data_IF_755056394588
#
_entry.id   IF_755056394588
#
_cell.length_a   1.000
_cell.length_b   1.000
_cell.length_c   1.000
_cell.angle_alpha   90.00
_cell.angle_beta   90.00
_cell.angle_gamma   90.00
#
_symmetry.space_group_name_H-M   'P 1'
#
loop_
_entity.id
_entity.type
_entity.pdbx_description
1 polymer ?
#
# COMPACT_ATOMS: atom_id res chain seq x y z
N UNK A 1 12.03 24.94 20.45
CA UNK A 1 13.38 24.40 19.66
C UNK A 1 13.87 25.49 18.50
N UNK A 2 14.68 26.53 18.44
CA UNK A 2 14.36 27.56 16.94
C UNK A 2 15.73 26.76 16.41
N UNK A 3 15.22 26.72 15.22
CA UNK A 3 15.72 26.20 14.18
C UNK A 3 17.48 27.04 13.75
N UNK A 4 18.32 25.97 13.88
CA UNK A 4 19.72 26.80 12.95
C UNK A 4 19.66 27.07 11.58
N UNK A 5 20.23 28.62 10.91
CA UNK A 5 20.80 28.99 9.51
C UNK A 5 20.36 27.55 8.55
N UNK A 6 21.20 26.51 9.29
CA UNK A 6 21.77 25.40 8.36
C UNK A 6 20.29 24.79 8.06
N UNK A 7 19.95 24.55 9.31
CA UNK A 7 18.47 23.54 9.19
C UNK A 7 17.37 24.53 8.21
N UNK A 8 17.36 25.83 8.09
CA UNK A 8 16.40 26.74 7.59
C UNK A 8 16.74 26.64 5.97
N UNK A 9 18.04 26.36 5.70
CA UNK A 9 18.18 26.77 4.19
C UNK A 9 17.79 25.24 3.58
N UNK A 10 18.28 24.00 4.54
CA UNK A 10 18.14 22.67 3.99
C UNK A 10 16.47 22.48 3.94
N UNK A 11 15.55 22.98 5.06
CA UNK A 11 14.00 22.90 4.89
C UNK A 11 13.65 23.77 3.80
N UNK A 12 14.28 24.73 3.19
CA UNK A 12 14.12 25.54 2.08
C UNK A 12 14.47 24.79 0.69
N UNK A 13 15.10 24.70 0.53
CA UNK A 13 15.58 23.46 -0.37
C UNK A 13 14.93 22.49 -0.53
N UNK A 14 14.57 21.50 0.31
CA UNK A 14 13.54 20.44 0.57
C UNK A 14 12.38 21.00 -0.44
N UNK A 15 11.62 22.24 0.25
CA UNK A 15 10.82 22.57 -0.18
C UNK A 15 10.31 22.64 -1.83
N UNK A 16 11.73 23.31 -2.32
CA UNK A 16 11.76 24.37 -3.25
C UNK A 16 11.75 22.96 -4.25
N UNK A 17 12.44 22.26 -4.02
CA UNK A 17 12.78 20.85 -4.69
C UNK A 17 11.29 20.34 -5.08
N UNK A 18 10.30 20.09 -3.91
CA UNK A 18 9.17 19.51 -3.95
C UNK A 18 8.24 20.51 -5.06
N UNK A 19 8.27 21.26 -4.80
CA UNK A 19 7.57 22.64 -5.59
C UNK A 19 7.93 22.45 -7.21
N UNK A 20 9.13 22.53 -7.29
CA UNK A 20 9.98 22.49 -8.68
C UNK A 20 9.36 20.65 -9.24
N UNK A 21 9.30 19.62 -8.79
CA UNK A 21 8.52 18.29 -9.01
C UNK A 21 6.96 19.03 -9.41
N UNK A 22 6.20 19.73 -8.35
CA UNK A 22 4.75 20.03 -8.87
C UNK A 22 4.64 20.91 -10.29
N UNK A 23 5.43 21.59 -10.06
CA UNK A 23 4.99 22.89 -11.40
C UNK A 23 5.95 21.68 -12.65
N UNK A 24 6.83 20.61 -12.91
CA UNK A 24 7.05 20.14 -14.00
C UNK A 24 6.03 18.82 -14.11
N UNK A 25 5.72 18.28 -13.13
CA UNK A 25 4.35 17.11 -13.63
C UNK A 25 3.18 18.45 -13.96
N UNK A 26 2.98 19.50 -13.56
CA UNK A 26 1.67 20.42 -13.82
C UNK A 26 1.93 21.03 -15.13
N UNK A 27 3.22 21.27 -15.96
CA UNK A 27 3.89 22.17 -16.99
C UNK A 27 3.27 20.71 -18.25
N UNK A 28 3.19 19.96 -18.03
CA UNK A 28 2.76 18.46 -18.68
C UNK A 28 3.94 18.33 -19.87
N UNK A 29 4.87 19.24 -19.83
CA UNK A 29 6.56 18.81 -20.37
C UNK A 29 7.04 17.58 -20.62
N UNK A 30 7.21 16.86 -20.95
CA UNK A 30 7.45 14.97 -20.36
C UNK A 30 8.96 15.21 -20.60
N UNK A 31 9.55 15.97 -21.36
CA UNK A 31 11.28 16.21 -20.94
C UNK A 31 11.69 17.13 -20.03
N UNK A 32 10.81 17.75 -19.52
CA UNK A 32 11.21 18.22 -18.28
C UNK A 32 10.91 17.40 -16.81
N UNK A 33 9.63 16.86 -17.16
CA UNK A 33 9.02 15.32 -16.38
C UNK A 33 10.51 14.43 -16.25
N UNK A 34 11.04 13.56 -17.33
CA UNK A 34 12.50 12.55 -17.24
C UNK A 34 13.43 13.04 -16.49
N UNK A 35 13.96 14.36 -17.28
CA UNK A 35 14.72 15.08 -16.73
C UNK A 35 14.88 15.26 -15.13
N UNK A 36 13.52 15.42 -14.75
CA UNK A 36 13.31 15.78 -12.69
C UNK A 36 13.34 14.34 -12.12
N UNK A 37 12.38 13.15 -13.35
CA UNK A 37 12.77 12.19 -12.82
C UNK A 37 14.23 11.27 -13.08
N UNK A 38 15.21 11.29 -13.50
CA UNK A 38 16.85 11.06 -13.48
C UNK A 38 17.16 11.37 -12.58
N UNK A 39 17.02 13.07 -11.94
CA UNK A 39 17.95 14.08 -11.03
C UNK A 39 17.35 13.25 -9.63
N UNK A 40 16.25 12.87 -9.72
CA UNK A 40 15.66 12.07 -8.90
C UNK A 40 15.84 10.24 -8.39
N UNK A 41 16.83 9.75 -9.61
CA UNK A 41 17.26 8.68 -9.57
C UNK A 41 18.74 8.50 -9.05
N UNK A 42 19.58 9.57 -9.67
CA UNK A 42 21.04 10.13 -9.06
C UNK A 42 20.83 10.05 -7.43
N UNK A 43 20.14 10.80 -7.18
CA UNK A 43 20.06 11.22 -5.98
C UNK A 43 20.10 10.16 -5.27
N UNK A 44 18.75 9.20 -5.34
CA UNK A 44 18.82 7.72 -4.51
C UNK A 44 19.98 6.69 -4.84
N UNK A 45 20.28 6.89 -5.76
CA UNK A 45 21.81 6.23 -5.82
C UNK A 45 23.03 6.32 -5.28
N UNK A 46 22.66 7.75 -5.20
CA UNK A 46 23.64 8.72 -3.87
C UNK A 46 23.24 8.01 -2.42
N UNK A 47 21.91 7.60 -2.34
CA UNK A 47 21.61 7.29 -0.58
C UNK A 47 20.67 8.18 -0.15
N UNK A 48 20.54 9.18 -1.04
CA UNK A 48 19.23 10.26 -0.11
C UNK A 48 18.08 9.39 -0.25
N UNK A 49 17.45 9.81 0.96
CA UNK A 49 16.23 8.99 0.80
C UNK A 49 14.85 10.37 0.70
N UNK A 50 13.97 10.01 -0.39
CA UNK A 50 13.36 10.66 -0.39
C UNK A 50 11.45 10.21 -0.43
N UNK A 51 10.89 11.05 -0.18
CA UNK A 51 9.89 10.37 -0.14
C UNK A 51 8.58 11.80 -0.20
N UNK A 52 7.57 11.49 -1.27
CA UNK A 52 6.82 12.76 -1.90
C UNK A 52 5.98 12.70 -0.16
N UNK A 53 5.68 14.00 0.10
CA UNK A 53 4.19 14.66 0.84
C UNK A 53 3.45 14.80 0.42
N UNK A 54 2.16 14.57 1.19
CA UNK A 54 0.80 14.53 0.90
C UNK A 54 0.54 15.61 -0.17
N UNK A 55 0.68 17.08 0.57
CA UNK A 55 1.36 18.02 -0.22
C UNK A 55 1.30 17.79 -1.33
N UNK A 56 2.31 17.75 -2.10
CA UNK A 56 2.61 17.48 -2.91
C UNK A 56 2.02 16.74 -4.13
N UNK A 57 1.78 15.52 -3.51
CA UNK A 57 0.58 14.37 -4.29
C UNK A 57 -0.75 14.79 -4.52
N UNK A 58 -0.92 15.39 -3.49
CA UNK A 58 -2.45 16.12 -3.88
C UNK A 58 -2.30 17.09 -5.12
N UNK A 59 -1.27 18.02 -5.01
CA UNK A 59 -0.96 19.07 -6.07
C UNK A 59 -0.83 18.17 -7.89
N UNK A 60 -0.44 17.17 -7.56
CA UNK A 60 -0.05 16.62 -8.90
C UNK A 60 -1.09 15.63 -9.34
N UNK A 61 -1.69 15.04 -8.33
CA UNK A 61 -3.42 14.22 -8.77
C UNK A 61 -4.32 15.34 -9.09
N UNK A 62 -3.85 16.70 -8.55
CA UNK A 62 -5.21 17.73 -8.95
C UNK A 62 -4.86 18.09 -10.50
N UNK A 63 -3.90 17.68 -11.53
CA UNK A 63 -3.93 17.94 -12.75
C UNK A 63 -4.41 17.02 -13.53
N UNK A 64 -5.41 17.41 -14.64
CA UNK A 64 -6.86 16.05 -15.08
C UNK A 64 -5.77 16.03 -16.47
N UNK A 65 -4.54 16.66 -16.82
CA UNK A 65 -3.93 15.38 -18.04
C UNK A 65 -3.01 15.30 -17.17
N UNK A 66 -2.87 14.71 -16.23
CA UNK A 66 -1.14 14.03 -15.48
C UNK A 66 -1.38 12.64 -16.54
N UNK A 67 0.18 12.64 -16.59
CA UNK A 67 1.15 11.61 -17.69
C UNK A 67 0.90 10.71 -16.44
N UNK A 68 0.19 9.69 -16.67
CA UNK A 68 0.43 8.20 -15.62
C UNK A 68 1.33 7.47 -15.52
N UNK A 69 2.63 7.50 -16.83
CA UNK A 69 3.58 6.45 -16.70
C UNK A 69 4.44 7.33 -16.01
N UNK A 70 4.47 8.48 -16.19
CA UNK A 70 5.90 9.22 -15.77
C UNK A 70 5.49 9.52 -14.28
N UNK A 71 4.03 9.62 -13.95
CA UNK A 71 3.56 9.70 -12.56
C UNK A 71 3.80 8.43 -11.82
N UNK A 72 3.29 7.13 -12.46
CA UNK A 72 4.04 5.92 -11.22
C UNK A 72 5.53 5.64 -11.55
N UNK A 73 6.53 6.18 -12.37
CA UNK A 73 7.53 6.31 -12.20
C UNK A 73 8.25 7.17 -10.82
N UNK A 74 7.73 8.29 -10.85
CA UNK A 74 7.78 9.09 -9.17
C UNK A 74 7.67 8.47 -8.04
N UNK A 75 6.50 7.77 -8.34
CA UNK A 75 5.98 7.12 -7.07
C UNK A 75 6.77 5.67 -6.62
N UNK A 76 7.37 4.92 -8.04
CA UNK A 76 8.62 3.91 -7.71
C UNK A 76 9.75 4.21 -7.48
N UNK A 77 9.74 5.88 -7.23
CA UNK A 77 11.13 6.29 -7.22
C UNK A 77 11.32 7.05 -6.11
N UNK A 78 10.35 7.31 -5.36
CA UNK A 78 9.57 8.10 -4.17
C UNK A 78 9.57 7.49 -3.27
N UNK A 79 8.91 5.75 -3.34
CA UNK A 79 8.03 5.35 -2.45
C UNK A 79 8.77 4.69 -1.39
N UNK A 80 7.74 4.92 -0.44
CA UNK A 80 8.16 3.97 1.20
C UNK A 80 8.43 2.56 1.03
N UNK A 81 9.74 2.52 1.27
CA UNK A 81 9.88 0.95 1.90
C UNK A 81 9.05 0.39 3.06
N UNK A 82 8.78 -1.08 3.01
CA UNK A 82 8.20 -1.70 4.03
C UNK A 82 9.28 -1.82 5.35
N UNK A 83 8.47 -0.82 6.36
CA UNK A 83 9.68 -0.69 8.01
C UNK A 83 9.18 -1.59 8.65
N UNK A 84 9.09 -2.69 9.31
CA UNK A 84 9.16 -3.63 10.06
C UNK A 84 8.54 -2.68 11.17
N UNK A 85 8.98 -1.98 11.68
CA UNK A 85 9.32 -1.09 13.10
C UNK A 85 7.91 -0.34 13.23
N UNK A 86 6.61 -0.15 11.70
CA UNK A 86 5.78 0.24 12.05
C UNK A 86 4.78 -0.14 13.08
N UNK A 87 4.51 -0.22 14.61
CA UNK A 87 4.04 -0.53 15.86
C UNK A 87 3.50 0.80 16.54
N UNK A 88 3.81 2.09 16.49
CA UNK A 88 3.81 3.07 17.14
C UNK A 88 2.32 4.10 17.02
N UNK A 89 1.43 3.87 15.68
CA UNK A 89 0.34 4.73 16.12
C UNK A 89 -0.42 4.28 15.16
N UNK A 90 -1.77 3.36 14.82
CA UNK A 90 -2.61 2.87 14.52
C UNK A 90 -3.35 4.57 13.89
N UNK A 91 -3.66 4.88 12.60
CA UNK A 91 -4.07 5.97 12.13
C UNK A 91 -5.48 6.29 13.21
N UNK A 92 -5.65 7.34 13.83
CA UNK A 92 -6.82 7.86 13.92
C UNK A 92 -8.07 7.73 13.06
N UNK A 93 -8.91 6.77 13.68
CA UNK A 93 -10.52 6.63 13.05
C UNK A 93 -11.08 7.95 12.43
N UNK A 94 -10.68 8.44 13.20
CA UNK A 94 -11.10 10.42 12.42
C UNK A 94 -10.41 10.73 11.34
N UNK A 95 -10.47 11.48 10.53
CA UNK A 95 -9.76 11.83 9.19
C UNK A 95 -9.40 13.07 9.73
N UNK A 96 -8.44 13.86 9.78
CA UNK A 96 -8.18 15.62 9.78
C UNK A 96 -8.36 15.97 8.38
N UNK A 97 -8.78 17.26 8.23
CA UNK A 97 -8.99 17.91 6.81
C UNK A 97 -8.07 17.53 5.51
N UNK A 98 -6.75 17.64 6.08
CA UNK A 98 -5.57 17.37 5.59
C UNK A 98 -5.87 15.91 4.70
N UNK A 99 -6.22 14.87 5.29
CA UNK A 99 -6.12 13.89 4.92
C UNK A 99 -7.57 13.11 3.88
N UNK A 100 -8.29 13.97 4.33
CA UNK A 100 -9.84 14.63 3.58
C UNK A 100 -9.76 14.64 2.11
N UNK A 101 -8.80 15.54 1.91
CA UNK A 101 -8.35 16.22 0.50
C UNK A 101 -7.63 16.14 0.04
N UNK A 102 -6.46 14.90 1.01
CA UNK A 102 -5.88 13.95 -0.03
C UNK A 102 -6.77 12.98 -0.70
N UNK A 103 -7.44 12.36 -0.09
CA UNK A 103 -8.36 11.20 -0.87
C UNK A 103 -9.45 11.85 -1.87
N UNK A 104 -9.97 13.06 -1.80
CA UNK A 104 -10.43 13.45 -2.58
C UNK A 104 -9.85 14.05 -3.62
N UNK A 105 -8.80 14.39 -3.94
CA UNK A 105 -7.56 14.48 -5.33
C UNK A 105 -7.30 13.08 -5.25
N UNK A 106 -6.68 12.20 -4.75
CA UNK A 106 -7.22 10.49 -5.07
C UNK A 106 -8.43 9.89 -6.33
N UNK A 107 -9.37 10.17 -5.43
CA UNK A 107 -10.34 9.74 -5.89
C UNK A 107 -11.14 10.79 -7.07
N UNK A 108 -10.62 11.73 -7.17
CA UNK A 108 -11.24 12.81 -8.27
C UNK A 108 -10.15 12.55 -9.55
N UNK A 109 -8.69 12.18 -9.24
CA UNK A 109 -8.05 12.47 -10.18
C UNK A 109 -8.20 11.29 -11.78
N UNK A 110 -7.70 11.27 -12.47
CA UNK A 110 -7.62 11.10 -13.88
C UNK A 110 -7.50 8.90 -13.57
N UNK A 111 -6.71 8.77 -12.20
CA UNK A 111 -6.37 7.44 -12.02
C UNK A 111 -7.40 6.85 -11.91
N UNK A 112 -7.53 5.33 -12.72
CA UNK A 112 -8.09 4.20 -12.71
C UNK A 112 -8.06 3.53 -10.76
N UNK A 113 -9.03 2.83 -10.31
CA UNK A 113 -8.64 2.37 -8.55
C UNK A 113 -7.60 1.22 -8.76
N UNK A 114 -7.67 0.51 -9.27
CA UNK A 114 -6.24 -0.25 -9.39
C UNK A 114 -4.94 0.62 -9.24
N UNK A 115 -4.97 1.49 -10.11
CA UNK A 115 -3.79 2.74 -9.98
C UNK A 115 -3.85 3.55 -8.89
N UNK A 116 -4.97 3.69 -7.75
CA UNK A 116 -5.17 4.49 -6.64
C UNK A 116 -4.60 3.89 -6.12
N UNK A 117 -5.12 2.63 -5.38
CA UNK A 117 -4.60 1.36 -4.96
C UNK A 117 -2.94 1.19 -5.07
N UNK A 118 -2.43 0.91 -5.91
CA UNK A 118 -0.90 1.06 -6.23
C UNK A 118 -0.43 2.42 -5.68
N UNK A 119 -1.16 3.67 -5.50
CA UNK A 119 -0.32 5.11 -5.23
C UNK A 119 -0.22 4.65 -3.53
N UNK A 120 -1.12 4.25 -3.17
CA UNK A 120 -2.04 4.28 -1.40
C UNK A 120 -0.61 3.66 -1.05
N UNK A 121 -0.91 1.86 -1.36
CA UNK A 121 0.43 1.57 -0.98
C UNK A 121 1.98 1.67 -1.48
N UNK A 122 2.04 2.20 -2.12
CA UNK A 122 3.45 2.90 -2.57
C UNK A 122 3.70 4.40 -1.95
N UNK A 123 2.93 5.09 -1.06
CA UNK A 123 3.41 5.96 -0.69
C UNK A 123 2.84 6.40 1.01
N UNK A 124 2.92 6.93 1.74
CA UNK A 124 3.28 7.63 2.56
C UNK A 124 1.64 7.17 3.59
N UNK A 125 0.35 7.18 2.38
CA UNK A 125 -0.82 7.60 2.80
C UNK A 125 -1.01 5.90 3.66
N UNK A 126 -0.58 5.14 3.61
CA UNK A 126 -1.11 3.56 4.07
C UNK A 126 -0.60 3.59 5.37
N UNK A 127 0.15 4.62 5.81
CA UNK A 127 0.66 4.94 7.15
C UNK A 127 -0.62 5.82 7.74
N UNK A 128 -1.25 6.53 7.14
CA UNK A 128 -1.66 7.82 8.05
C UNK A 128 -3.37 7.94 7.53
N UNK A 129 -3.82 6.54 7.00
CA UNK A 129 -4.89 6.90 6.19
C UNK A 129 -5.65 5.05 6.28
N UNK A 130 -6.67 4.46 6.95
CA UNK A 130 -6.67 2.89 7.31
C UNK A 130 -7.38 2.89 5.32
N UNK A 131 -6.80 1.60 5.48
CA UNK A 131 -7.34 0.83 3.90
C UNK A 131 -8.83 0.71 4.20
N UNK A 132 -9.60 0.47 5.50
CA UNK A 132 -11.06 0.57 5.57
C UNK A 132 -11.64 1.90 4.81
N UNK A 133 -10.87 3.36 5.06
CA UNK A 133 -11.46 4.04 5.11
C UNK A 133 -10.84 4.46 3.14
N UNK A 134 -10.34 3.93 2.24
CA UNK A 134 -9.71 3.80 1.25
C UNK A 134 -11.05 3.09 0.11
N UNK A 135 -11.30 2.15 0.42
CA UNK A 135 -12.65 1.34 0.45
C UNK A 135 -13.78 2.14 0.66
N UNK A 136 -14.16 2.36 1.69
CA UNK A 136 -15.03 3.62 1.83
C UNK A 136 -15.34 4.49 0.65
N UNK A 137 -14.30 5.16 0.23
CA UNK A 137 -13.57 6.04 -0.29
C UNK A 137 -14.25 5.56 -1.89
N UNK A 138 -13.84 4.23 -2.34
CA UNK A 138 -13.94 4.03 -3.29
C UNK A 138 -15.47 3.56 -4.09
N UNK A 139 -15.97 3.35 -2.43
CA UNK A 139 -17.19 2.97 -2.72
C UNK A 139 -18.61 4.33 -3.16
N UNK A 140 -18.07 4.83 -2.63
CA UNK A 140 -18.99 6.64 -1.70
C UNK A 140 -18.65 7.61 -3.60
N UNK A 141 -17.14 7.48 -4.02
CA UNK A 141 -16.98 8.47 -5.02
C UNK A 141 -16.88 7.48 -6.37
N UNK A 142 -16.68 6.90 -6.66
CA UNK A 142 -16.32 5.33 -7.81
C UNK A 142 -17.32 4.19 -8.35
N UNK A 143 -18.40 3.90 -6.90
CA UNK A 143 -19.56 3.23 -7.18
C UNK A 143 -18.63 1.68 -7.20
N UNK A 144 -17.87 1.76 -6.68
CA UNK A 144 -16.81 0.47 -6.56
C UNK A 144 -17.14 -0.54 -5.54
N UNK A 145 -17.82 -2.01 -5.61
CA UNK A 145 -18.20 -2.78 -4.98
C UNK A 145 -17.35 -3.42 -3.67
N UNK A 146 -17.78 -3.38 -2.17
CA UNK A 146 -16.52 -4.07 -1.61
C UNK A 146 -16.22 -5.08 -2.35
N UNK A 147 -16.71 -6.26 -2.89
CA UNK A 147 -16.27 -6.97 -3.40
C UNK A 147 -15.26 -7.08 -4.45
N UNK A 148 -15.61 -6.42 -5.63
CA UNK A 148 -14.46 -5.89 -6.81
C UNK A 148 -13.14 -5.12 -6.19
N UNK A 149 -13.28 -4.05 -4.75
CA UNK A 149 -12.02 -3.52 -4.26
C UNK A 149 -11.23 -5.05 -3.61
N UNK A 150 -11.88 -5.80 -2.93
CA UNK A 150 -11.09 -7.25 -2.10
C UNK A 150 -10.46 -8.02 -3.27
N UNK A 151 -11.48 -7.60 -4.57
CA UNK A 151 -11.17 -8.59 -5.38
C UNK A 151 -9.49 -7.87 -5.79
N UNK A 152 -9.34 -6.63 -6.08
CA UNK A 152 -8.04 -5.78 -6.79
C UNK A 152 -7.03 -6.46 -5.50
N UNK A 153 -7.40 -6.16 -4.11
CA UNK A 153 -6.39 -6.13 -2.70
C UNK A 153 -5.63 -7.47 -3.12
N UNK A 154 -7.07 -8.70 -3.65
CA UNK A 154 -6.59 -10.04 -3.58
C UNK A 154 -5.08 -9.87 -4.57
N UNK A 155 -4.52 -8.96 -5.42
CA UNK A 155 -3.73 -9.13 -6.36
C UNK A 155 -2.48 -8.97 -5.54
N UNK A 156 -2.28 -8.85 -4.60
CA UNK A 156 -1.43 -8.05 -3.80
C UNK A 156 -1.14 -9.26 -2.11
N UNK A 157 0.07 -9.42 -2.04
CA UNK A 157 1.01 -9.77 -0.74
C UNK A 157 0.82 -8.94 0.36
N UNK A 158 0.25 -9.47 1.38
CA UNK A 158 0.38 -8.23 2.70
C UNK A 158 1.24 -9.33 3.67
N UNK A 159 2.07 -8.23 4.60
CA UNK A 159 2.57 -9.04 5.68
C UNK A 159 2.04 -8.68 6.64
N UNK A 160 2.15 -9.51 8.01
CA UNK A 160 1.57 -9.38 9.16
C UNK A 160 1.70 -10.18 10.19
N UNK A 161 1.87 -9.69 11.38
CA UNK A 161 2.61 -10.23 12.63
C UNK A 161 1.12 -11.37 13.06
N UNK A 162 0.70 -12.27 13.39
CA UNK A 162 -0.33 -12.97 14.22
C UNK A 162 -0.43 -12.65 15.52
N UNK A 163 -1.39 -11.87 16.04
CA UNK A 163 -1.13 -11.24 17.31
C UNK A 163 -2.34 -12.41 18.40
N UNK A 164 -3.29 -12.46 18.29
CA UNK A 164 -3.92 -13.72 18.78
C UNK A 164 -4.52 -14.58 17.86
N UNK A 165 -5.25 -15.70 19.01
CA UNK A 165 -5.83 -17.09 18.18
C UNK A 165 -6.67 -17.03 19.54
N UNK A 166 -7.95 -16.95 19.26
CA UNK A 166 -8.60 -17.19 20.41
C UNK A 166 -9.25 -18.75 20.23
N UNK A 167 -9.49 -19.30 21.53
CA UNK A 167 -9.96 -20.79 21.92
C UNK A 167 -11.19 -20.53 20.94
N UNK A 168 -12.20 -20.04 20.43
CA UNK A 168 -13.04 -20.29 19.64
C UNK A 168 -12.95 -19.98 17.94
N UNK A 169 -11.67 -20.65 17.90
CA UNK A 169 -11.13 -20.73 16.31
C UNK A 169 -11.33 -19.56 15.58
N UNK A 170 -10.60 -18.00 16.35
CA UNK A 170 -10.35 -17.26 15.64
C UNK A 170 -9.12 -16.35 15.50
N UNK A 171 -7.83 -16.32 13.94
CA UNK A 171 -7.17 -15.59 14.09
C UNK A 171 -6.80 -14.22 13.87
N UNK A 172 -6.13 -13.43 14.01
CA UNK A 172 -5.94 -11.97 13.85
C UNK A 172 -4.58 -11.45 13.67
N UNK A 173 -4.50 -10.77 12.79
CA UNK A 173 -3.35 -10.13 11.54
C UNK A 173 -2.88 -8.86 12.16
N UNK A 174 -1.99 -8.58 13.01
CA UNK A 174 -1.07 -6.91 12.63
C UNK A 174 -0.76 -6.94 11.69
N UNK A 175 -1.18 -5.87 10.68
CA UNK A 175 -0.62 -5.89 8.94
C UNK A 175 0.66 -4.88 9.95
N UNK A 176 2.11 -4.83 9.23
CA UNK A 176 2.45 -4.21 8.79
C UNK A 176 3.05 -3.20 8.04
N UNK A 177 2.02 -3.52 6.58
CA UNK A 177 2.16 -2.78 5.47
C UNK A 177 1.37 -2.26 5.34
N UNK A 178 0.04 -1.87 6.41
CA UNK A 178 -0.71 -0.47 6.08
C UNK A 178 -1.88 -0.52 7.62
N UNK A 179 -2.76 0.69 7.75
CA UNK A 179 -3.32 1.02 8.58
C UNK A 179 -4.53 -0.09 8.67
N UNK A 180 -5.33 -0.42 9.48
CA UNK A 180 -6.64 -1.22 9.18
C UNK A 180 -7.32 -0.40 10.44
N UNK A 181 -9.00 -0.11 10.32
CA UNK A 181 -9.45 -0.11 11.94
C UNK A 181 -10.07 -0.91 12.21
N UNK A 182 -10.01 -2.33 12.03
CA UNK A 182 -10.12 -3.64 12.55
C UNK A 182 -8.91 -4.47 12.30
N UNK A 183 -7.98 -5.42 12.62
CA UNK A 183 -7.34 -6.15 12.56
C UNK A 183 -8.06 -7.60 11.84
N UNK A 184 -7.09 -7.44 10.64
CA UNK A 184 -7.87 -8.64 9.61
C UNK A 184 -7.63 -9.96 10.39
N UNK A 185 -8.94 -10.53 10.00
CA UNK A 185 -8.41 -12.36 10.83
C UNK A 185 -9.55 -13.21 9.73
N UNK A 186 -9.50 -14.34 10.37
CA UNK A 186 -10.35 -15.64 9.85
C UNK A 186 -10.64 -16.21 11.10
N UNK A 187 -12.01 -17.02 10.43
CA UNK A 187 -12.36 -18.38 11.33
C UNK A 187 -11.86 -19.40 10.92
N UNK A 188 -11.35 -20.24 11.86
CA UNK A 188 -11.15 -21.96 11.66
C UNK A 188 -10.49 -22.35 12.63
N UNK A 189 -10.96 -23.99 12.44
CA UNK A 189 -10.31 -24.74 13.97
C UNK A 189 -9.12 -24.91 13.61
N UNK A 190 -7.96 -24.90 12.41
CA UNK A 190 -6.87 -24.76 12.00
C UNK A 190 -6.09 -23.87 11.39
N UNK A 191 -5.23 -23.43 11.98
CA UNK A 191 -4.68 -22.14 10.21
C UNK A 191 -3.52 -22.85 10.27
N UNK A 192 -3.25 -23.18 8.92
CA UNK A 192 -2.13 -23.89 8.26
C UNK A 192 -1.62 -22.43 7.32
N UNK A 193 0.16 -22.52 7.63
CA UNK A 193 1.13 -21.67 7.46
C UNK A 193 2.00 -22.63 6.35
N UNK A 194 1.63 -21.84 4.69
CA UNK A 194 2.46 -22.78 3.65
C UNK A 194 3.90 -22.50 4.16
N UNK A 195 4.84 -23.22 3.83
CA UNK A 195 6.15 -23.38 3.82
C UNK A 195 6.85 -23.19 2.69
N UNK A 196 7.82 -22.45 2.02
CA UNK A 196 8.66 -22.80 1.18
C UNK A 196 8.83 -24.02 0.62
N UNK A 197 9.28 -25.20 1.57
CA UNK A 197 9.60 -26.51 1.15
C UNK A 197 8.03 -27.12 1.24
N UNK A 198 6.99 -26.73 0.89
CA UNK A 198 6.00 -27.49 0.49
C UNK A 198 5.13 -27.70 1.96
N UNK A 199 5.74 -28.04 2.68
CA UNK A 199 4.81 -28.29 3.81
C UNK A 199 3.85 -27.40 4.78
N UNK A 200 3.34 -27.71 5.81
CA UNK A 200 2.41 -26.99 6.43
C UNK A 200 2.68 -27.00 8.16
N UNK A 201 2.77 -26.04 8.42
CA UNK A 201 2.99 -25.44 10.12
C UNK A 201 1.60 -24.75 10.51
N UNK A 202 1.09 -25.11 11.65
CA UNK A 202 0.05 -24.76 12.95
C UNK A 202 0.35 -23.26 12.87
N UNK A 203 -0.17 -22.22 12.81
CA UNK A 203 0.17 -20.44 13.16
C UNK A 203 0.14 -20.50 14.21
N UNK A 204 1.06 -19.89 14.70
CA UNK A 204 1.07 -19.76 16.46
C UNK A 204 1.40 -18.19 16.82
N UNK A 205 0.94 -17.61 18.05
CA UNK A 205 1.32 -16.37 18.49
C UNK A 205 2.15 -15.65 17.55
N UNK A 206 2.95 -14.72 17.31
CA UNK A 206 4.16 -14.49 17.06
C UNK A 206 4.52 -14.54 15.80
N UNK A 207 3.71 -14.95 15.22
CA UNK A 207 4.17 -15.63 13.85
C UNK A 207 4.18 -14.74 12.44
N UNK A 208 5.38 -14.41 12.06
CA UNK A 208 5.54 -13.27 10.57
C UNK A 208 4.80 -13.65 9.90
N UNK A 209 3.91 -13.68 8.95
CA UNK A 209 3.13 -14.34 7.56
C UNK A 209 2.46 -13.62 6.61
N UNK A 210 2.83 -13.73 5.43
CA UNK A 210 2.06 -13.58 5.07
C UNK A 210 0.52 -13.73 4.03
N UNK A 211 0.16 -12.93 3.81
CA UNK A 211 -1.77 -13.40 3.98
C UNK A 211 -2.17 -12.39 2.71
N UNK A 212 -3.07 -12.90 2.00
CA UNK A 212 -4.32 -12.50 1.44
C UNK A 212 -5.66 -11.81 1.45
N UNK A 213 -6.17 -10.90 0.88
CA UNK A 213 -7.57 -10.78 1.97
C UNK A 213 -8.58 -11.33 0.35
N UNK A 214 -9.28 -11.95 1.34
CA UNK A 214 -10.90 -12.97 1.01
C UNK A 214 -11.84 -12.16 0.80
N UNK A 215 -12.12 -11.67 1.97
CA UNK A 215 -13.79 -10.62 1.91
C UNK A 215 -13.37 -9.52 2.77
N UNK A 216 -14.57 -8.29 2.82
CA UNK A 216 -15.23 -7.68 3.63
C UNK A 216 -16.50 -7.83 4.43
N UNK A 217 -16.48 -7.50 5.38
CA UNK A 217 -17.78 -7.45 6.72
C UNK A 217 -18.38 -6.04 6.60
N UNK A 218 -19.05 -6.15 5.97
CA UNK A 218 -19.67 -4.36 6.14
C UNK A 218 -20.15 -3.96 7.48
N UNK A 219 -21.15 -5.25 7.75
CA UNK A 219 -21.85 -5.21 8.86
C UNK A 219 -21.10 -4.85 10.47
N UNK A 220 -19.55 -5.40 10.31
CA UNK A 220 -18.84 -5.32 11.36
C UNK A 220 -17.52 -4.59 11.00
N UNK A 221 -16.85 -4.10 9.78
CA UNK A 221 -16.00 -3.50 9.44
C UNK A 221 -15.11 -4.06 9.43
N UNK A 222 -14.76 -5.28 8.57
CA UNK A 222 -13.60 -6.30 9.14
C UNK A 222 -13.36 -7.02 8.06
N UNK A 223 -12.12 -6.93 7.58
CA UNK A 223 -11.14 -7.36 6.38
C UNK A 223 -11.61 -9.06 6.74
N UNK A 224 -11.83 -9.69 6.40
CA UNK A 224 -11.17 -11.59 6.25
C UNK A 224 -10.24 -11.86 4.91
N UNK A 225 -9.56 -12.77 6.07
CA UNK A 225 -7.88 -13.06 5.09
C UNK A 225 -8.08 -14.64 4.78
N UNK A 226 -6.81 -15.10 3.93
CA UNK A 226 -6.85 -16.42 3.37
C UNK A 226 -5.22 -16.72 2.89
N UNK A 227 -5.06 -17.67 3.49
CA UNK A 227 -3.59 -18.36 2.45
C UNK A 227 -2.10 -17.68 3.69
N UNK A 228 -2.35 -18.25 4.41
CA UNK A 228 -1.24 -17.74 5.16
C UNK A 228 0.38 -18.35 4.37
N UNK A 229 1.37 -17.68 4.36
CA UNK A 229 2.42 -18.09 3.86
C UNK A 229 3.43 -17.55 4.40
N UNK A 230 4.78 -18.61 4.27
CA UNK A 230 6.34 -17.97 5.05
C UNK A 230 7.11 -17.20 3.94
N UNK A 231 6.88 -17.87 2.50
CA UNK A 231 7.60 -17.04 1.23
C UNK A 231 6.20 -17.06 0.16
N UNK A 232 6.03 -15.96 -0.44
CA UNK A 232 4.64 -15.67 -1.27
C UNK A 232 5.60 -16.37 -2.56
N UNK A 233 6.28 -15.93 -3.01
CA UNK A 233 7.35 -16.04 -4.47
C UNK A 233 7.14 -17.69 -4.74
N UNK A 234 7.79 -18.09 -3.84
CA UNK A 234 8.44 -19.81 -3.84
C UNK A 234 6.80 -20.42 -4.15
N UNK A 235 5.52 -20.01 -3.70
CA UNK A 235 4.57 -20.86 -3.10
C UNK A 235 3.60 -20.30 -4.51
N UNK A 236 4.00 -18.90 -4.98
CA UNK A 236 3.05 -18.80 -6.23
C UNK A 236 3.90 -19.44 -7.52
N UNK A 237 4.82 -19.82 -7.63
CA UNK A 237 5.55 -20.35 -8.58
C UNK A 237 5.13 -22.17 -8.32
N UNK A 238 5.00 -22.23 -7.00
CA UNK A 238 4.72 -23.75 -6.84
C UNK A 238 3.12 -23.89 -7.74
N UNK A 239 2.36 -23.18 -7.28
CA UNK A 239 0.80 -23.11 -7.66
C UNK A 239 0.79 -23.28 -9.42
N UNK A 240 1.33 -22.23 -9.99
CA UNK A 240 1.81 -22.22 -11.05
C UNK A 240 2.32 -23.53 -11.54
N UNK A 241 3.26 -23.82 -11.13
CA UNK A 241 3.60 -25.55 -11.54
C UNK A 241 2.58 -26.87 -11.49
N UNK A 242 1.98 -26.26 -10.25
CA UNK A 242 1.07 -27.57 -10.32
C UNK A 242 0.06 -27.25 -10.97
N UNK A 243 -0.93 -25.98 -11.42
CA UNK A 243 -1.38 -25.73 -12.34
C UNK A 243 -0.91 -26.14 -13.51
N UNK A 244 0.14 -25.95 -13.76
CA UNK A 244 0.56 -26.53 -15.81
C UNK A 244 0.54 -28.11 -15.59
N UNK A 245 0.84 -28.80 -14.41
CA UNK A 245 1.01 -30.56 -14.36
C UNK A 245 -0.40 -30.88 -14.30
N UNK A 246 -1.34 -30.07 -14.21
CA UNK A 246 -2.80 -30.64 -14.45
C UNK A 246 -3.24 -30.90 -16.37
N UNK A 247 -2.64 -29.73 -17.11
CA UNK A 247 -2.58 -29.76 -18.04
C UNK A 247 -2.21 -30.80 -19.19
N UNK A 248 -1.01 -30.87 -18.18
CA UNK A 248 0.29 -32.03 -18.65
C UNK A 248 -0.44 -33.46 -18.88
N UNK A 249 -1.54 -34.11 -17.80
CA UNK A 249 -1.92 -35.35 -17.48
C UNK A 249 -2.81 -35.20 -18.12
N UNK A 250 -3.52 -34.49 -19.47
CA UNK A 250 -4.92 -34.50 -20.06
C UNK A 250 -4.57 -34.50 -22.07
N UNK A 251 -3.30 -35.26 -22.06
CA UNK A 251 -3.23 -36.01 -22.93
C UNK A 251 -2.86 -37.49 -23.25
#
# INVERSE_FOLDING_TARGET
>A
MKMTESQKLECKIKREFFMEIVEIFNSNDKAAIINKLDQIRDKKENGDKFSITNVVLTKILSNPDLNKNLFFELIYLTGTEYTYEYSKQYPSGILSNNRINMLNALFDSILSIKEIIYVFFNTRLRNEITVDHLMDYAMQKRGISAENFISLLSGYWFYGKVRYITEDGFLRIIPYSFGTTRLPGTKGNIFHISQSDGTYRTAEIGDCVYFKFKSYNLSNSMFSIHYLCSDPKIIEQKWLDKSNDKYKTSV
#
